data_IF_256420573330
#
_entry.id   IF_256420573330
#
_cell.length_a   1.000
_cell.length_b   1.000
_cell.length_c   1.000
_cell.angle_alpha   90.00
_cell.angle_beta   90.00
_cell.angle_gamma   90.00
#
_symmetry.space_group_name_H-M   'P 1'
#
loop_
_entity.id
_entity.type
_entity.pdbx_description
1 polymer ?
#
# COMPACT_ATOMS: atom_id res chain seq x y z
N UNK A 1 19.39 -13.03 -17.18
CA UNK A 1 18.20 -13.60 -16.42
C UNK A 1 18.16 -11.89 -15.87
N UNK A 2 16.54 -11.63 -16.85
CA UNK A 2 16.06 -10.45 -15.81
C UNK A 2 15.70 -10.15 -14.63
N UNK A 3 15.34 -9.64 -13.82
CA UNK A 3 15.32 -9.22 -12.21
C UNK A 3 13.91 -9.24 -12.12
N UNK A 4 12.87 -10.65 -12.09
CA UNK A 4 11.24 -10.32 -12.43
C UNK A 4 11.00 -10.61 -11.06
N UNK A 5 11.61 -10.49 -9.99
CA UNK A 5 10.66 -10.76 -8.44
C UNK A 5 10.66 -9.82 -7.71
N UNK A 6 10.88 -8.47 -8.02
CA UNK A 6 10.69 -7.18 -7.31
C UNK A 6 9.44 -6.87 -7.33
N UNK A 7 9.05 -6.33 -6.45
CA UNK A 7 7.83 -4.74 -6.69
C UNK A 7 8.30 -3.89 -7.18
N UNK A 8 8.04 -2.79 -8.00
CA UNK A 8 8.65 -1.58 -8.19
C UNK A 8 8.64 -0.85 -6.87
N UNK A 9 9.43 -0.29 -6.28
CA UNK A 9 8.99 0.85 -5.99
C UNK A 9 8.50 1.87 -6.21
N UNK A 10 7.92 2.48 -5.20
CA UNK A 10 7.15 3.91 -5.24
C UNK A 10 6.93 4.75 -3.82
N UNK A 11 7.88 6.28 -3.83
CA UNK A 11 7.55 6.75 -2.89
C UNK A 11 6.35 7.72 -2.72
N UNK A 12 5.69 7.90 -1.33
CA UNK A 12 4.35 8.16 -1.10
C UNK A 12 4.99 9.78 -1.15
N UNK A 13 4.08 10.40 -1.89
CA UNK A 13 3.89 11.77 -1.99
C UNK A 13 3.24 12.41 -1.16
N UNK A 14 1.84 12.11 -1.03
CA UNK A 14 0.21 12.56 0.19
C UNK A 14 -0.82 11.61 -0.15
N UNK A 15 -1.07 11.66 1.35
CA UNK A 15 -1.46 10.37 2.00
C UNK A 15 -3.11 11.77 1.63
N UNK A 16 -4.26 10.94 1.26
CA UNK A 16 -5.16 11.78 0.33
C UNK A 16 -6.14 11.27 1.09
N UNK A 17 -6.85 10.05 1.78
CA UNK A 17 -8.05 9.50 2.33
C UNK A 17 -7.88 8.37 2.89
N UNK A 18 -8.04 8.15 4.57
CA UNK A 18 -8.47 6.65 4.81
C UNK A 18 -10.07 6.24 3.69
N UNK A 19 -9.81 4.87 3.83
CA UNK A 19 -11.04 3.93 3.28
C UNK A 19 -11.50 3.09 4.53
N UNK A 20 -12.64 3.89 5.20
CA UNK A 20 -13.17 3.02 6.10
C UNK A 20 -14.21 1.80 5.96
N UNK A 21 -13.43 0.93 4.63
CA UNK A 21 -14.20 -0.24 4.25
C UNK A 21 -13.67 -1.51 5.37
N UNK A 22 -13.79 -1.80 6.34
CA UNK A 22 -13.53 -3.09 6.99
C UNK A 22 -12.30 -2.58 7.81
N UNK A 23 -12.04 -3.58 9.02
CA UNK A 23 -10.92 -3.48 9.92
C UNK A 23 -9.64 -3.29 9.52
N UNK A 24 -9.25 -3.02 8.25
CA UNK A 24 -7.34 -3.19 8.00
C UNK A 24 -7.25 -1.67 7.70
N UNK A 25 -8.54 -0.78 7.71
CA UNK A 25 -8.50 0.74 7.14
C UNK A 25 -7.23 1.31 6.36
N UNK A 26 -7.31 0.83 4.73
CA UNK A 26 -6.36 1.25 3.79
C UNK A 26 -6.49 2.91 3.39
N UNK A 27 -5.82 3.13 2.67
CA UNK A 27 -5.37 4.77 2.50
C UNK A 27 -5.31 4.52 0.59
N UNK A 28 -5.95 5.67 0.64
CA UNK A 28 -5.67 6.60 -0.47
C UNK A 28 -4.23 7.15 -0.69
N UNK A 29 -3.00 7.00 -1.41
CA UNK A 29 -1.65 7.51 -1.30
C UNK A 29 -1.29 8.24 -3.23
N UNK A 30 -0.98 8.76 -2.96
CA UNK A 30 -0.18 9.64 -4.58
C UNK A 30 1.55 9.01 -4.21
N UNK A 31 1.47 8.21 -5.39
CA UNK A 31 2.97 8.32 -5.44
C UNK A 31 3.85 9.78 -5.90
N UNK A 32 5.31 9.63 -5.83
CA UNK A 32 6.28 10.32 -6.74
C UNK A 32 6.20 10.24 -8.37
N UNK A 33 5.66 9.04 -8.64
CA UNK A 33 5.49 8.96 -10.32
C UNK A 33 3.96 8.94 -10.60
N UNK A 34 3.37 10.28 -10.11
CA UNK A 34 2.15 10.74 -11.01
C UNK A 34 1.21 9.51 -10.45
N UNK A 35 1.24 8.37 -9.83
CA UNK A 35 0.43 7.79 -9.83
C UNK A 35 -1.02 7.42 -8.31
N UNK A 36 -1.90 7.16 -8.70
CA UNK A 36 -2.82 6.92 -6.93
C UNK A 36 -2.62 5.65 -6.98
N UNK A 37 -2.48 5.18 -5.39
CA UNK A 37 -2.74 3.95 -4.73
C UNK A 37 -3.66 3.70 -3.99
N UNK A 38 -4.29 2.49 -4.13
CA UNK A 38 -4.64 1.66 -2.39
C UNK A 38 -3.49 1.53 -1.55
N UNK A 39 -3.33 1.41 -0.68
CA UNK A 39 -2.13 1.18 0.16
C UNK A 39 -2.76 0.57 1.37
N UNK A 40 -2.27 -0.96 1.68
CA UNK A 40 -2.37 -1.29 2.76
C UNK A 40 -1.07 -1.50 3.95
N UNK A 41 -0.98 -0.40 4.50
CA UNK A 41 -0.26 -0.39 6.08
C UNK A 41 0.49 -1.49 5.95
N UNK A 42 1.88 -1.68 6.68
CA UNK A 42 2.58 -2.41 7.53
C UNK A 42 2.13 -2.87 9.37
N UNK A 43 1.44 -1.17 9.65
CA UNK A 43 0.76 -1.16 10.65
C UNK A 43 -0.75 -1.36 10.99
N UNK A 44 -1.17 -1.89 9.91
CA UNK A 44 -2.30 -2.28 10.03
C UNK A 44 -2.40 -3.60 11.10
N UNK A 45 -3.72 -3.58 11.55
CA UNK A 45 -4.08 -4.69 12.82
C UNK A 45 -3.57 -6.06 12.38
N UNK A 46 -3.59 -6.60 11.59
CA UNK A 46 -3.59 -7.95 10.35
C UNK A 46 -2.23 -7.94 10.28
N UNK A 47 -1.26 -6.78 10.59
CA UNK A 47 -0.27 -6.89 10.24
C UNK A 47 1.08 -7.68 9.09
N UNK A 48 1.76 -7.59 9.25
CA UNK A 48 3.04 -8.47 7.60
C UNK A 48 2.23 -9.64 7.27
N UNK A 49 1.75 -10.43 7.33
CA UNK A 49 1.31 -11.69 6.90
C UNK A 49 -0.15 -10.89 5.82
N UNK A 50 -0.80 -10.31 6.24
CA UNK A 50 -1.81 -9.48 5.24
C UNK A 50 -1.03 -9.33 4.02
N UNK A 51 -0.07 -8.08 4.13
CA UNK A 51 0.81 -7.68 3.19
C UNK A 51 1.30 -8.83 2.17
N UNK A 52 1.94 -10.17 2.62
CA UNK A 52 2.37 -10.92 2.18
C UNK A 52 1.25 -12.07 1.42
N UNK A 53 0.03 -11.81 1.83
CA UNK A 53 -0.96 -12.61 0.89
C UNK A 53 -1.52 -11.33 -0.02
N UNK A 54 -1.26 -10.37 -0.26
CA UNK A 54 -1.66 -9.51 -1.00
C UNK A 54 -0.78 -9.50 -2.21
N UNK A 55 0.77 -9.79 -1.95
CA UNK A 55 1.66 -9.75 -3.10
C UNK A 55 1.46 -11.37 -3.27
N UNK A 56 1.11 -12.41 -2.99
CA UNK A 56 0.92 -13.82 -3.59
C UNK A 56 -0.06 -13.37 -4.36
N UNK A 57 -0.99 -13.40 -3.93
CA UNK A 57 -2.86 -13.72 -4.02
C UNK A 57 -2.62 -12.76 -6.03
N UNK A 58 -1.65 -11.52 -5.48
CA UNK A 58 -2.34 -10.56 -6.82
C UNK A 58 -1.25 -11.14 -7.73
N UNK A 59 0.08 -11.51 -7.75
CA UNK A 59 1.13 -11.88 -8.46
C UNK A 59 0.26 -13.25 -9.42
N UNK A 60 -0.50 -14.61 -8.52
CA UNK A 60 -0.80 -15.50 -8.77
C UNK A 60 -1.88 -15.24 -9.71
N UNK A 61 -3.18 -14.35 -8.98
CA UNK A 61 -4.28 -13.60 -10.27
C UNK A 61 -3.72 -13.28 -11.46
N UNK A 62 -2.26 -12.13 -11.55
CA UNK A 62 -1.89 -11.63 -12.57
C UNK A 62 -1.25 -12.63 -13.53
N UNK A 63 -0.48 -13.76 -12.89
CA UNK A 63 0.18 -14.95 -13.71
C UNK A 63 -1.63 -16.04 -14.56
N UNK A 64 -2.32 -15.86 -13.80
CA UNK A 64 -3.86 -16.78 -14.58
C UNK A 64 -4.10 -15.91 -15.64
N UNK A 65 -4.15 -14.46 -15.72
CA UNK A 65 -4.27 -13.63 -16.42
C UNK A 65 -5.59 -12.49 -16.19
N UNK A 66 -6.34 -12.37 -14.60
CA UNK A 66 -7.58 -12.15 -14.40
C UNK A 66 -6.75 -10.48 -14.68
N UNK A 67 -7.66 -9.21 -14.49
CA UNK A 67 -7.62 -8.17 -14.78
C UNK A 67 -7.17 -7.89 -12.68
N UNK A 68 -6.05 -7.65 -12.69
CA UNK A 68 -5.18 -7.43 -11.48
C UNK A 68 -4.68 -6.08 -11.81
N UNK A 69 -5.17 -5.08 -11.15
CA UNK A 69 -3.81 -3.89 -10.61
C UNK A 69 -2.77 -4.18 -10.56
N UNK A 70 -1.97 -3.29 -10.82
CA UNK A 70 -0.42 -3.32 -10.92
C UNK A 70 0.07 -3.11 -9.18
N UNK A 71 0.63 -4.24 -8.96
CA UNK A 71 0.97 -4.05 -7.15
C UNK A 71 2.51 -3.19 -7.30
N UNK A 72 2.80 -2.37 -6.47
CA UNK A 72 4.54 -1.52 -5.94
C UNK A 72 4.32 -1.77 -4.49
N UNK A 73 5.93 -1.85 -4.44
CA UNK A 73 6.48 -1.43 -2.76
C UNK A 73 5.97 -0.39 -2.99
N UNK A 74 4.69 0.34 -1.86
CA UNK A 74 5.06 2.16 -1.57
C UNK A 74 5.52 1.90 0.03
N UNK A 75 6.62 3.18 -0.27
CA UNK A 75 7.32 3.63 0.89
C UNK A 75 6.51 4.74 1.39
N UNK A 76 6.16 4.80 2.72
CA UNK A 76 5.54 5.92 3.41
C UNK A 76 6.34 6.55 3.83
N UNK A 77 6.22 8.41 3.83
CA UNK A 77 7.35 9.10 4.67
C UNK A 77 7.19 9.06 5.88
N UNK A 78 7.54 9.80 6.54
CA UNK A 78 7.28 10.26 8.01
C UNK A 78 6.40 11.58 7.75
N UNK A 79 6.84 12.53 6.77
CA UNK A 79 6.26 13.40 7.60
C UNK A 79 4.59 13.73 6.67
N UNK A 80 4.36 12.23 5.87
CA UNK A 80 3.13 12.61 5.84
C UNK A 80 2.28 11.50 6.84
N UNK A 81 2.48 11.06 7.90
CA UNK A 81 2.31 10.45 8.93
C UNK A 81 1.62 11.91 10.08
N UNK A 82 3.05 13.06 10.43
CA UNK A 82 2.84 14.11 11.25
C UNK A 82 1.76 14.96 11.10
N UNK A 83 0.84 15.20 9.82
CA UNK A 83 0.01 15.78 10.16
C UNK A 83 -1.71 15.31 9.63
N UNK A 84 -1.86 14.07 9.92
CA UNK A 84 -3.02 13.63 10.12
C UNK A 84 -3.78 13.96 11.38
N UNK A 85 -5.15 14.14 11.31
CA UNK A 85 -5.82 14.46 12.35
C UNK A 85 -6.42 13.13 12.93
N UNK A 86 -6.48 12.09 12.14
CA UNK A 86 -7.16 11.14 12.91
C UNK A 86 -6.08 10.14 13.57
N UNK A 87 -5.90 9.83 15.23
CA UNK A 87 -4.68 9.41 15.60
C UNK A 87 -4.82 7.53 15.28
N UNK A 88 -5.84 6.95 14.88
CA UNK A 88 -6.00 5.44 13.86
C UNK A 88 -5.11 5.82 12.76
N UNK A 89 -5.21 6.54 11.96
CA UNK A 89 -4.05 6.55 10.73
C UNK A 89 -3.10 7.11 11.18
N UNK A 90 -2.55 8.00 11.97
CA UNK A 90 -1.43 8.24 12.48
C UNK A 90 -1.11 7.00 12.75
N UNK A 91 -1.10 6.49 13.81
CA UNK A 91 -0.49 4.68 14.07
C UNK A 91 -0.22 3.99 12.93
N UNK A 92 -0.76 3.98 11.78
CA UNK A 92 -0.49 3.20 10.51
C UNK A 92 0.36 3.82 10.23
N UNK A 93 0.60 5.29 9.75
CA UNK A 93 1.69 6.21 9.12
C UNK A 93 3.32 5.65 10.08
N UNK A 94 3.26 5.93 11.22
CA UNK A 94 4.27 5.66 11.74
C UNK A 94 4.91 4.26 11.69
#
# INVERSE_FOLDING_TARGET
>A
MTDRNSLRSVTGSRFVTPLREGGSLPGIVEGDDLGTYVCKFRGAGQGLPVLVAEVFVGELARALGLRTPELVCLEITEPMARYEADEEVQDLLN
#
